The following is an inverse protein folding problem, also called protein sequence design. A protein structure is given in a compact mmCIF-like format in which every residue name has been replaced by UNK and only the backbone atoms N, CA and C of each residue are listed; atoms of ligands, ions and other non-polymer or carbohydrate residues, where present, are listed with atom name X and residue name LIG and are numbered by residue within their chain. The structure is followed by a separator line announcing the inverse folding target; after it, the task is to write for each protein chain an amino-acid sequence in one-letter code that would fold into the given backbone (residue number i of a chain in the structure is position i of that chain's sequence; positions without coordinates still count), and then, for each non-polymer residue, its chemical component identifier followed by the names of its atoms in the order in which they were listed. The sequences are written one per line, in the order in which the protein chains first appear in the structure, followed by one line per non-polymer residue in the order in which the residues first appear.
data_IF_574010365984
#
_entry.id   IF_574010365984
#
_cell.length_a   1.000
_cell.length_b   1.000
_cell.length_c   1.000
_cell.angle_alpha   90.00
_cell.angle_beta   90.00
_cell.angle_gamma   90.00
#
_symmetry.space_group_name_H-M   'P 1'
#
loop_
_entity.id
_entity.type
_entity.pdbx_description
1 polymer ?
#
# COMPACT_ATOMS: atom_id res chain seq x y z
N UNK A 1 -24.45 -0.22 2.81
CA UNK A 1 -23.78 -1.05 2.20
C UNK A 1 -23.35 -0.15 0.96
N UNK A 2 -21.99 0.01 1.09
CA UNK A 2 -21.29 0.74 -0.44
C UNK A 2 -21.33 0.21 -1.73
N UNK A 3 -21.66 0.83 -2.63
CA UNK A 3 -22.30 0.33 -4.05
C UNK A 3 -20.51 -0.92 -4.43
N UNK A 4 -21.40 -2.06 -4.41
CA UNK A 4 -20.25 -2.81 -5.18
C UNK A 4 -20.04 -2.58 -6.75
N UNK A 5 -18.84 -2.00 -6.94
CA UNK A 5 -18.23 -1.39 -8.10
C UNK A 5 -17.81 -3.24 -8.79
N UNK A 6 -18.75 -3.51 -9.63
CA UNK A 6 -18.21 -4.64 -10.45
C UNK A 6 -16.98 -4.86 -11.15
N UNK A 7 -16.47 -4.05 -11.42
CA UNK A 7 -15.16 -3.70 -12.49
C UNK A 7 -13.97 -2.69 -11.47
N UNK A 8 -14.02 -1.99 -9.91
CA UNK A 8 -13.28 -1.45 -10.11
C UNK A 8 -12.30 -1.93 -9.65
N UNK A 9 -11.03 -1.56 -10.35
CA UNK A 9 -9.60 -1.52 -10.05
C UNK A 9 -8.38 -0.51 -9.14
N UNK A 10 -8.04 -0.63 -8.83
CA UNK A 10 -6.90 0.55 -7.42
C UNK A 10 -5.75 0.17 -8.26
N UNK A 11 -5.36 1.52 -7.88
CA UNK A 11 -3.52 1.28 -7.96
C UNK A 11 -3.35 2.18 -6.74
N UNK A 12 -2.31 1.84 -6.09
CA UNK A 12 -1.66 2.30 -5.09
C UNK A 12 -0.35 2.86 -5.27
N UNK A 13 0.23 3.81 -5.28
CA UNK A 13 1.31 4.57 -5.81
C UNK A 13 2.46 4.84 -4.42
N UNK A 14 3.09 3.85 -4.30
CA UNK A 14 3.71 3.52 -3.12
C UNK A 14 5.31 3.96 -3.79
N UNK A 15 5.89 4.63 -4.65
CA UNK A 15 7.30 4.30 -5.12
C UNK A 15 7.77 6.25 -4.83
N UNK A 16 7.14 6.23 -3.90
CA UNK A 16 8.04 7.85 -3.01
C UNK A 16 8.89 7.55 -2.45
N UNK A 17 10.34 8.64 -2.56
CA UNK A 17 11.13 8.42 -1.96
C UNK A 17 11.11 8.68 -0.33
N UNK A 18 10.07 9.37 -0.33
CA UNK A 18 10.43 10.16 1.26
C UNK A 18 11.24 10.99 1.59
N UNK A 19 11.52 11.91 0.70
CA UNK A 19 13.05 12.65 1.71
C UNK A 19 12.83 13.35 2.43
N UNK A 20 11.82 14.14 2.89
CA UNK A 20 11.53 14.87 4.50
C UNK A 20 11.31 14.35 5.32
N UNK A 21 10.83 12.75 5.23
CA UNK A 21 10.83 11.98 6.77
C UNK A 21 12.45 11.67 7.07
N UNK A 22 13.58 11.81 6.37
CA UNK A 22 15.09 11.85 7.12
C UNK A 22 14.77 10.54 7.89
N UNK A 23 14.61 9.59 6.76
CA UNK A 23 14.69 8.31 7.63
C UNK A 23 15.11 7.35 6.55
N UNK A 24 15.93 5.88 7.19
CA UNK A 24 16.02 4.83 6.13
C UNK A 24 15.23 3.79 6.07
N UNK A 25 14.12 3.53 6.91
CA UNK A 25 12.92 3.09 6.27
C UNK A 25 12.18 4.32 5.41
N UNK A 26 11.50 3.29 4.46
CA UNK A 26 10.40 3.84 3.25
C UNK A 26 9.16 4.25 3.97
N UNK A 27 9.04 5.89 3.91
CA UNK A 27 7.82 6.38 4.22
C UNK A 27 6.53 5.56 4.59
N UNK A 28 6.08 4.69 3.29
CA UNK A 28 5.04 3.77 3.50
C UNK A 28 5.31 2.14 4.32
N UNK A 29 6.47 2.27 4.63
CA UNK A 29 6.48 1.16 5.57
C UNK A 29 6.80 1.84 7.25
N UNK A 30 6.39 3.41 7.52
CA UNK A 30 6.54 4.04 8.64
C UNK A 30 5.00 3.18 9.34
N UNK A 31 5.27 3.11 10.49
CA UNK A 31 4.21 2.78 11.37
C UNK A 31 3.21 3.75 11.63
N UNK A 32 1.90 3.96 11.58
CA UNK A 32 1.14 4.93 12.04
C UNK A 32 0.20 3.84 12.82
N UNK A 33 -0.43 4.34 14.04
CA UNK A 33 -1.04 3.70 15.04
C UNK A 33 -0.16 2.00 15.01
N UNK A 34 1.22 1.61 14.81
CA UNK A 34 1.30 0.40 14.98
C UNK A 34 1.69 -0.56 13.81
N UNK A 35 0.97 0.30 12.55
CA UNK A 35 0.49 -0.71 11.35
C UNK A 35 1.32 0.40 10.27
N UNK A 36 2.18 -0.45 9.34
CA UNK A 36 2.93 -0.05 8.38
C UNK A 36 1.91 0.83 7.42
N UNK A 37 2.19 2.45 6.87
CA UNK A 37 1.13 3.41 6.72
C UNK A 37 0.17 2.74 4.99
N UNK A 38 1.13 1.92 4.10
CA UNK A 38 0.85 1.29 3.22
C UNK A 38 -0.46 0.03 3.72
N UNK A 39 -0.03 -0.63 4.71
CA UNK A 39 -1.10 -1.41 4.99
C UNK A 39 -2.40 -0.85 5.41
N UNK A 40 -2.52 0.28 6.16
CA UNK A 40 -3.48 0.89 6.30
C UNK A 40 -4.44 1.41 4.84
N UNK A 41 -3.32 1.78 3.84
CA UNK A 41 -4.39 1.90 3.00
C UNK A 41 -5.11 0.64 2.31
N UNK A 42 -4.48 -0.34 1.71
CA UNK A 42 -4.82 -1.78 1.97
C UNK A 42 -6.08 -2.36 1.92
N UNK A 43 -5.68 -1.89 3.37
CA UNK A 43 -7.18 -2.47 3.85
C UNK A 43 -8.27 -1.76 4.09
N UNK A 44 -8.23 -0.50 3.68
CA UNK A 44 -8.88 1.02 3.41
C UNK A 44 -9.19 0.18 1.56
N UNK A 45 -8.89 0.23 0.74
CA UNK A 45 -9.13 -0.14 -0.38
C UNK A 45 -9.85 -1.24 -0.70
N UNK A 46 -9.34 -2.44 0.69
CA UNK A 46 -9.86 -3.71 0.40
C UNK A 46 -11.61 -3.55 0.46
N UNK A 47 -12.13 -2.56 1.50
CA UNK A 47 -13.16 -2.94 1.69
C UNK A 47 -14.16 -2.22 0.51
N UNK A 48 -13.48 -1.49 -0.63
CA UNK A 48 -14.43 -1.13 -1.84
C UNK A 48 -14.37 -2.58 -2.50
N UNK A 49 -14.40 -3.94 -1.96
CA UNK A 49 -14.37 -5.10 -3.09
C UNK A 49 -14.09 -4.78 -4.33
N UNK A 50 -12.70 -4.28 -4.42
CA UNK A 50 -11.89 -3.97 -5.82
C UNK A 50 -11.37 -5.16 -6.69
N UNK A 51 -11.73 -5.21 -7.82
CA UNK A 51 -11.62 -6.66 -8.65
C UNK A 51 -9.97 -6.79 -9.03
N UNK A 52 -9.14 -5.50 -8.63
CA UNK A 52 -7.65 -5.72 -8.68
C UNK A 52 -6.98 -4.57 -7.82
N UNK A 53 -5.94 -5.12 -7.30
CA UNK A 53 -5.20 -3.88 -6.64
C UNK A 53 -4.00 -4.08 -7.07
N UNK A 54 -3.50 -3.34 -7.58
CA UNK A 54 -1.95 -2.79 -7.97
C UNK A 54 -1.28 -1.76 -7.49
N UNK A 55 0.05 -2.29 -6.96
CA UNK A 55 0.93 -1.49 -6.18
C UNK A 55 2.01 -1.10 -6.44
N UNK A 56 2.20 0.10 -7.16
CA UNK A 56 3.11 0.73 -7.71
C UNK A 56 4.29 1.07 -6.32
N UNK A 57 5.99 0.03 -6.64
CA UNK A 57 7.06 0.19 -5.82
C UNK A 57 7.61 0.76 -6.84
N UNK A 58 8.98 1.51 -6.35
CA UNK A 58 10.10 2.06 -6.81
C UNK A 58 11.10 1.54 -6.21
N UNK A 59 12.26 1.94 -5.99
CA UNK A 59 13.66 1.92 -5.25
C UNK A 59 13.28 0.95 -3.71
N UNK A 60 12.40 0.68 -2.83
CA UNK A 60 12.42 0.05 -2.02
C UNK A 60 11.55 -0.96 -2.47
N UNK A 61 10.97 -1.26 -3.16
CA UNK A 61 10.52 -2.58 -3.56
C UNK A 61 11.05 -3.68 -2.69
N UNK A 62 12.22 -4.30 -3.02
CA UNK A 62 12.81 -5.63 -1.61
C UNK A 62 12.50 -5.19 -0.44
N UNK A 63 12.58 -3.71 0.04
CA UNK A 63 12.04 -3.45 1.34
C UNK A 63 10.71 -3.63 1.96
N UNK A 64 9.72 -3.58 0.84
CA UNK A 64 8.04 -3.40 0.68
C UNK A 64 8.09 -5.22 1.18
N UNK A 65 8.37 -5.60 -0.03
CA UNK A 65 7.96 -6.97 -0.60
C UNK A 65 8.71 -7.99 1.28
N UNK A 66 9.69 -7.51 1.58
CA UNK A 66 9.81 -8.24 2.97
C UNK A 66 9.52 -7.88 4.39
N UNK A 67 8.21 -6.86 3.94
CA UNK A 67 7.84 -6.27 5.24
C UNK A 67 6.38 -6.61 5.22
N UNK A 68 6.09 -6.45 3.84
CA UNK A 68 4.28 -7.21 3.55
C UNK A 68 4.54 -8.31 3.19
N UNK A 69 5.01 -8.82 2.20
CA UNK A 69 4.53 -10.23 1.32
C UNK A 69 4.15 -9.58 0.25
N UNK A 70 3.90 -10.36 -0.46
CA UNK A 70 2.57 -10.22 -1.98
C UNK A 70 1.49 -9.76 -1.40
N UNK A 71 0.89 -8.69 -2.06
CA UNK A 71 -0.38 -8.05 -1.95
C UNK A 71 -1.42 -9.93 -2.22
N UNK A 72 -2.01 -9.87 -0.97
CA UNK A 72 -2.90 -10.92 -1.23
C UNK A 72 -4.18 -10.44 -2.49
N UNK A 73 -4.28 -11.49 -3.29
CA UNK A 73 -5.24 -11.01 -4.22
C UNK A 73 -6.69 -11.51 -3.68
#
# INVERSE_FOLDING_TARGET
MLPAFADLQVVVLAAGQGKRMRSRTPKVLHPVLGVPMLELVLHAVEQLSPAGIAVVVGEHEAKIRKALGDPAN
#
